data_IF_355526420325
#
_entry.id   IF_355526420325
#
_cell.length_a   1.000
_cell.length_b   1.000
_cell.length_c   1.000
_cell.angle_alpha   90.00
_cell.angle_beta   90.00
_cell.angle_gamma   90.00
#
_symmetry.space_group_name_H-M   'P 1'
#
loop_
_entity.id
_entity.type
_entity.pdbx_description
1 polymer ?
#
# COMPACT_ATOMS: atom_id res chain seq x y z
N UNK A 1 15.76 -8.38 27.07
CA UNK A 1 14.74 -8.19 28.14
C UNK A 1 14.24 -6.87 27.74
N UNK A 2 12.91 -6.63 26.75
CA UNK A 2 12.96 -5.45 26.50
C UNK A 2 11.70 -5.35 27.47
N UNK A 3 11.16 -4.66 28.48
CA UNK A 3 10.04 -4.33 29.09
C UNK A 3 8.63 -3.56 28.63
N UNK A 4 8.13 -4.20 28.41
CA UNK A 4 6.37 -3.84 27.81
C UNK A 4 5.39 -3.82 28.88
N UNK A 5 5.83 -2.92 29.77
CA UNK A 5 4.96 -2.89 31.21
C UNK A 5 4.74 -1.30 31.07
N UNK A 6 5.66 -0.77 29.72
CA UNK A 6 5.45 1.01 29.66
C UNK A 6 5.22 1.37 28.44
N UNK A 7 4.32 1.98 28.20
CA UNK A 7 3.62 2.23 26.69
C UNK A 7 4.79 3.01 25.91
N UNK A 8 6.28 3.38 26.88
CA UNK A 8 6.64 4.44 25.70
C UNK A 8 7.81 3.59 25.26
N UNK A 9 7.77 2.19 26.27
CA UNK A 9 9.19 1.07 25.94
C UNK A 9 8.66 0.30 25.00
N UNK A 10 7.37 -0.45 24.83
CA UNK A 10 6.76 -0.72 23.60
C UNK A 10 6.63 -0.25 22.50
N UNK A 11 6.37 1.04 22.42
CA UNK A 11 6.63 2.00 21.09
C UNK A 11 7.98 1.91 20.32
N UNK A 12 9.21 1.81 21.47
CA UNK A 12 10.60 1.86 21.04
C UNK A 12 10.88 0.57 20.41
N UNK A 13 10.29 -0.56 21.09
CA UNK A 13 10.63 -1.78 20.70
C UNK A 13 9.61 -2.09 19.60
N UNK A 14 8.50 -1.73 19.32
CA UNK A 14 7.98 -1.77 18.22
C UNK A 14 8.80 -1.15 16.76
N UNK A 15 9.29 -0.49 16.78
CA UNK A 15 9.86 0.71 15.71
C UNK A 15 11.33 -0.39 15.80
N UNK A 16 11.89 -0.77 16.64
CA UNK A 16 12.95 -1.48 16.09
C UNK A 16 12.49 -2.55 15.37
N UNK A 17 11.25 -3.57 15.76
CA UNK A 17 11.54 -4.74 15.23
C UNK A 17 10.34 -4.55 13.83
N UNK A 18 9.66 -3.26 13.84
CA UNK A 18 8.74 -2.79 12.62
C UNK A 18 9.61 -2.48 11.60
N UNK A 19 10.99 -1.61 11.61
CA UNK A 19 11.91 -1.32 10.69
C UNK A 19 12.28 -2.33 9.76
N UNK A 20 11.83 -2.44 8.75
CA UNK A 20 12.65 -3.69 7.83
C UNK A 20 14.19 -3.52 8.05
N UNK A 21 14.99 -4.49 8.24
CA UNK A 21 15.95 -5.21 8.37
C UNK A 21 16.77 -4.17 7.91
N UNK A 22 16.65 -3.44 6.64
CA UNK A 22 17.56 -2.78 5.74
C UNK A 22 17.41 -1.08 5.89
N UNK A 23 16.46 -0.84 6.70
CA UNK A 23 16.03 0.58 7.31
C UNK A 23 17.05 0.79 8.54
N UNK A 24 17.66 1.58 9.21
CA UNK A 24 17.45 2.21 10.49
C UNK A 24 17.11 3.27 10.97
N UNK A 25 16.60 3.59 11.90
CA UNK A 25 15.79 4.92 12.39
C UNK A 25 16.09 4.92 13.79
N UNK A 26 16.49 6.13 14.30
CA UNK A 26 17.14 6.38 15.34
C UNK A 26 16.42 7.73 15.54
N UNK A 27 15.74 7.84 17.11
CA UNK A 27 14.80 8.64 17.76
C UNK A 27 15.33 9.73 18.66
N UNK A 28 15.65 10.83 18.66
CA UNK A 28 15.77 12.04 19.54
C UNK A 28 15.09 12.35 20.09
N UNK A 29 14.01 11.81 20.98
CA UNK A 29 12.66 11.99 21.94
C UNK A 29 13.03 13.45 22.67
N UNK A 30 13.89 13.94 22.84
CA UNK A 30 14.08 15.06 24.05
C UNK A 30 14.32 16.39 22.71
N UNK A 31 14.78 16.12 21.35
CA UNK A 31 14.68 17.15 20.56
C UNK A 31 13.27 17.09 19.48
N UNK A 32 12.55 15.71 19.60
CA UNK A 32 11.50 15.23 18.60
C UNK A 32 11.81 15.26 17.43
N UNK A 33 12.86 14.33 17.41
CA UNK A 33 13.63 14.24 15.31
C UNK A 33 13.61 12.74 15.34
N UNK A 34 13.59 12.64 14.49
CA UNK A 34 13.49 10.95 13.84
C UNK A 34 14.39 10.92 12.52
N UNK A 35 15.62 10.64 12.49
CA UNK A 35 16.40 10.16 11.24
C UNK A 35 16.26 8.46 11.11
N UNK A 36 16.19 8.87 9.53
CA UNK A 36 16.01 7.56 9.03
C UNK A 36 17.37 7.55 8.11
N UNK A 37 18.00 6.29 8.42
CA UNK A 37 18.91 5.56 6.77
C UNK A 37 18.35 4.03 6.25
N UNK A 38 18.91 3.86 4.97
CA UNK A 38 18.72 2.91 4.17
C UNK A 38 19.61 2.16 3.76
N UNK A 39 19.97 1.46 3.30
CA UNK A 39 20.81 0.04 2.81
C UNK A 39 19.90 0.42 0.94
N UNK A 40 19.01 0.51 0.72
CA UNK A 40 18.58 0.90 0.16
C UNK A 40 18.36 1.91 -1.05
N UNK A 41 19.22 2.79 -1.14
CA UNK A 41 19.73 4.14 -1.05
C UNK A 41 18.80 4.97 -2.16
N UNK A 42 18.66 4.49 -3.39
CA UNK A 42 17.87 4.94 -4.34
C UNK A 42 16.31 5.23 -3.87
N UNK A 43 15.91 3.92 -3.09
CA UNK A 43 14.26 4.34 -2.64
C UNK A 43 14.31 5.31 -1.81
N UNK A 44 15.65 5.46 -0.99
CA UNK A 44 15.16 6.70 0.08
C UNK A 44 15.58 8.07 -0.46
N UNK A 45 16.54 7.67 -1.55
CA UNK A 45 16.16 9.23 -1.71
C UNK A 45 15.48 9.95 -2.61
N UNK A 46 14.37 8.65 -3.19
CA UNK A 46 13.28 9.11 -4.26
C UNK A 46 12.21 9.67 -2.92
N UNK A 47 12.00 8.52 -1.96
CA UNK A 47 11.13 9.15 -0.72
C UNK A 47 11.66 10.27 -0.03
N UNK A 48 12.93 10.98 -0.08
CA UNK A 48 13.34 12.40 0.43
C UNK A 48 13.02 13.38 -0.53
N UNK A 49 13.30 12.95 -1.80
CA UNK A 49 12.73 14.02 -2.79
C UNK A 49 11.17 14.25 -3.27
N UNK A 50 10.38 13.10 -2.43
CA UNK A 50 8.79 13.60 -2.11
C UNK A 50 8.57 14.87 -1.04
N UNK A 51 8.86 14.42 -0.22
CA UNK A 51 8.79 15.76 0.70
C UNK A 51 9.29 16.92 0.44
N UNK A 52 10.78 16.84 -0.55
CA UNK A 52 11.38 18.54 -0.87
C UNK A 52 10.14 18.88 -2.08
N UNK A 53 9.75 18.15 -2.66
CA UNK A 53 9.21 18.38 -4.35
C UNK A 53 7.45 19.00 -3.94
N UNK A 54 7.05 19.13 -2.42
CA UNK A 54 5.47 18.98 -2.10
C UNK A 54 5.37 20.33 -2.43
N UNK A 55 4.52 20.88 -2.62
CA UNK A 55 3.96 22.23 -2.76
C UNK A 55 3.98 22.34 -0.89
N UNK A 56 4.21 24.00 -0.80
CA UNK A 56 3.97 24.96 0.54
C UNK A 56 2.33 23.91 0.97
N UNK A 57 1.56 24.45 0.23
CA UNK A 57 0.18 24.13 0.77
C UNK A 57 -0.42 22.31 1.01
N UNK A 58 0.70 21.73 0.70
CA UNK A 58 0.53 20.00 1.32
C UNK A 58 1.44 20.15 1.93
N UNK A 59 2.74 20.94 2.37
CA UNK A 59 3.78 20.49 3.67
C UNK A 59 3.15 20.15 4.80
N UNK A 60 1.83 20.55 5.24
CA UNK A 60 0.92 20.17 6.31
C UNK A 60 0.62 19.04 6.52
N UNK A 61 0.94 18.02 5.09
CA UNK A 61 0.29 16.46 5.51
C UNK A 61 1.76 15.39 5.58
N UNK A 62 3.02 15.99 5.66
CA UNK A 62 3.95 15.16 5.51
C UNK A 62 4.85 16.19 7.19
N UNK A 63 6.09 14.91 7.24
CA UNK A 63 7.02 15.57 8.63
C UNK A 63 7.58 16.82 8.11
N UNK A 64 7.91 17.72 9.09
CA UNK A 64 8.99 18.86 8.91
C UNK A 64 10.47 18.32 8.81
N UNK A 65 10.68 18.47 7.62
CA UNK A 65 12.17 18.12 7.82
C UNK A 65 13.26 19.01 7.85
N UNK A 66 14.21 18.64 9.06
CA UNK A 66 15.21 19.15 9.35
C UNK A 66 16.32 19.38 9.13
N UNK A 67 16.82 18.41 8.31
CA UNK A 67 17.96 17.78 7.77
C UNK A 67 18.19 16.43 6.35
N UNK A 68 18.83 16.46 5.91
CA UNK A 68 18.70 15.20 5.17
C UNK A 68 20.10 15.23 4.04
N UNK A 69 20.32 14.38 2.98
CA UNK A 69 21.53 14.17 2.26
C UNK A 69 20.86 13.44 0.87
N UNK A 70 20.86 13.81 -0.22
CA UNK A 70 20.60 13.54 -1.36
C UNK A 70 22.15 12.77 -2.18
N UNK A 71 23.24 12.44 -1.57
CA UNK A 71 24.52 11.80 -1.22
C UNK A 71 24.28 10.18 -1.90
N UNK A 72 24.08 9.47 -2.96
CA UNK A 72 24.10 8.06 -2.64
C UNK A 72 24.87 7.23 -1.97
N UNK A 73 26.14 7.86 -1.55
CA UNK A 73 27.39 7.32 -0.40
C UNK A 73 26.57 7.00 0.87
N UNK A 74 26.01 8.21 1.27
CA UNK A 74 25.37 7.96 2.63
C UNK A 74 23.70 9.29 2.66
N UNK A 75 22.76 8.64 2.16
CA UNK A 75 21.60 9.57 1.96
C UNK A 75 20.63 9.05 3.54
N UNK A 76 20.48 9.90 3.82
CA UNK A 76 19.78 10.06 5.15
C UNK A 76 18.95 11.15 5.20
N UNK A 77 17.49 11.53 6.08
CA UNK A 77 17.00 12.42 6.11
C UNK A 77 16.41 12.13 8.30
N UNK A 78 16.81 13.50 8.42
CA UNK A 78 15.67 13.57 9.76
C UNK A 78 14.51 14.63 9.73
N UNK A 79 13.39 14.38 10.09
CA UNK A 79 12.20 14.88 10.24
C UNK A 79 11.88 14.62 11.45
N UNK A 80 10.73 15.27 11.32
CA UNK A 80 9.97 15.69 13.46
C UNK A 80 9.43 14.88 13.39
N UNK A 81 9.65 13.61 14.39
CA UNK A 81 8.97 12.87 15.01
C UNK A 81 7.88 13.07 15.91
N UNK A 82 6.18 11.90 15.03
CA UNK A 82 4.86 12.33 15.79
C UNK A 82 4.89 10.89 16.71
N UNK A 83 4.12 11.07 18.04
CA UNK A 83 4.11 10.06 18.92
C UNK A 83 2.63 9.47 18.63
N UNK A 84 1.80 10.40 17.34
CA UNK A 84 0.45 9.48 16.57
C UNK A 84 0.79 8.03 16.41
N UNK A 85 -0.26 7.09 16.94
CA UNK A 85 -0.21 5.97 15.92
C UNK A 85 -1.02 5.78 14.36
N UNK A 86 -0.50 4.80 13.99
CA UNK A 86 -1.04 4.37 12.56
C UNK A 86 -2.62 3.87 12.62
N UNK A 87 -3.23 4.33 11.51
CA UNK A 87 -3.93 3.90 11.11
C UNK A 87 -4.34 2.21 10.93
N UNK A 88 -3.08 1.66 10.66
CA UNK A 88 -2.76 0.05 10.88
C UNK A 88 -2.80 -0.20 12.41
N UNK A 89 -2.54 0.74 13.21
CA UNK A 89 -2.64 -0.17 14.50
C UNK A 89 -3.90 0.43 15.20
N UNK A 90 -4.72 1.61 14.71
CA UNK A 90 -5.73 1.47 14.98
C UNK A 90 -7.24 0.63 14.60
N UNK A 91 -6.41 0.05 13.15
CA UNK A 91 -7.16 -0.70 12.57
C UNK A 91 -7.20 -2.27 13.54
N UNK A 92 -5.87 -2.62 13.68
CA UNK A 92 -5.69 -4.20 14.24
C UNK A 92 -6.28 -3.76 15.73
N UNK A 93 -5.33 -2.76 16.38
CA UNK A 93 -5.91 -3.20 17.85
C UNK A 93 -6.77 -2.22 18.32
N UNK A 94 -7.53 -1.25 17.71
CA UNK A 94 -8.19 -0.24 18.11
C UNK A 94 -9.83 -0.25 18.16
N UNK A 95 -10.06 -0.11 19.63
CA UNK A 95 -11.44 -0.02 19.71
C UNK A 95 -12.41 1.99 19.16
N UNK A 96 -12.36 2.15 18.13
CA UNK A 96 -12.69 3.47 17.60
C UNK A 96 -14.11 3.24 16.91
N UNK A 97 -14.98 4.03 17.47
CA UNK A 97 -16.21 4.32 16.39
C UNK A 97 -16.36 4.21 14.92
N UNK A 98 -17.44 4.09 14.67
CA UNK A 98 -17.45 3.71 13.01
C UNK A 98 -17.76 5.98 12.31
N UNK A 99 -17.95 6.46 13.41
CA UNK A 99 -18.04 7.73 13.88
C UNK A 99 -16.63 8.40 13.46
N UNK A 100 -15.35 7.78 14.13
CA UNK A 100 -14.38 8.38 14.10
C UNK A 100 -13.38 7.84 12.79
N UNK A 101 -14.04 6.61 12.33
CA UNK A 101 -13.49 6.16 11.23
C UNK A 101 -14.73 6.79 9.72
N UNK A 102 -15.31 7.48 10.17
CA UNK A 102 -15.93 8.46 8.77
C UNK A 102 -15.38 9.39 8.65
N UNK A 103 -14.58 10.13 9.83
CA UNK A 103 -13.63 11.55 9.52
C UNK A 103 -12.05 10.93 9.11
N UNK A 104 -11.90 10.25 9.76
CA UNK A 104 -10.50 9.80 9.20
C UNK A 104 -10.66 9.58 7.73
N UNK A 105 -11.54 8.64 7.01
CA UNK A 105 -11.97 8.32 5.27
C UNK A 105 -12.74 9.76 4.99
N UNK A 106 -13.11 10.52 5.44
CA UNK A 106 -13.10 12.16 4.63
C UNK A 106 -11.66 12.35 4.62
N UNK A 107 -11.45 12.58 5.80
CA UNK A 107 -9.77 13.52 6.03
C UNK A 107 -8.95 12.92 5.13
N UNK A 108 -8.80 11.60 4.46
CA UNK A 108 -8.17 11.11 3.88
C UNK A 108 -8.32 11.11 2.68
N UNK A 109 -9.98 11.35 2.04
CA UNK A 109 -10.40 11.63 0.79
C UNK A 109 -10.21 13.04 0.07
N UNK A 110 -10.12 13.99 1.40
CA UNK A 110 -10.14 15.41 1.27
C UNK A 110 -8.53 15.58 0.59
N UNK A 111 -7.48 15.13 1.42
CA UNK A 111 -6.19 15.05 0.93
C UNK A 111 -6.23 14.75 -0.65
N UNK A 112 -6.84 13.38 -0.99
CA UNK A 112 -6.74 13.06 -2.22
C UNK A 112 -7.46 13.59 -3.01
N UNK A 113 -8.14 14.75 -2.86
CA UNK A 113 -9.03 15.93 -3.73
C UNK A 113 -7.52 16.98 -3.97
N UNK A 114 -7.06 17.61 -2.81
CA UNK A 114 -6.36 18.02 -2.74
C UNK A 114 -5.09 17.83 -3.50
N UNK A 115 -4.18 16.46 -3.51
CA UNK A 115 -3.06 16.12 -4.98
C UNK A 115 -3.46 16.31 -6.05
N UNK A 116 -4.76 16.35 -6.23
CA UNK A 116 -5.71 16.26 -7.65
C UNK A 116 -5.35 17.76 -8.25
N UNK A 117 -5.69 18.54 -7.00
CA UNK A 117 -5.17 20.27 -7.66
C UNK A 117 -3.96 21.00 -8.46
N UNK A 118 -2.85 20.00 -8.25
CA UNK A 118 -1.70 19.08 -8.47
C UNK A 118 -1.69 18.79 -9.64
N UNK A 119 -1.92 19.01 -10.74
CA UNK A 119 -1.59 18.37 -12.33
C UNK A 119 0.10 18.53 -13.12
N UNK A 120 0.14 17.04 -13.16
CA UNK A 120 1.48 17.15 -14.42
C UNK A 120 0.22 16.84 -15.58
N UNK A 121 0.83 17.89 -16.59
CA UNK A 121 0.35 17.52 -18.10
C UNK A 121 1.51 16.86 -18.72
N UNK A 122 0.95 15.73 -19.52
CA UNK A 122 1.63 14.79 -20.37
C UNK A 122 0.96 14.62 -21.65
N UNK A 123 2.14 14.14 -22.66
CA UNK A 123 1.02 13.27 -23.99
C UNK A 123 0.67 11.61 -23.30
N UNK A 124 -0.40 12.13 -23.97
CA UNK A 124 -1.09 11.04 -23.99
C UNK A 124 -0.17 9.05 -23.87
N UNK A 125 0.42 9.30 -24.99
CA UNK A 125 1.32 8.12 -25.21
C UNK A 125 2.06 7.52 -24.06
N UNK A 126 3.08 8.93 -23.26
CA UNK A 126 3.94 8.86 -22.00
C UNK A 126 2.78 8.45 -21.02
N UNK A 127 1.52 8.92 -20.38
CA UNK A 127 0.42 8.59 -19.73
C UNK A 127 0.70 6.85 -19.79
N UNK A 128 0.21 6.33 -20.81
CA UNK A 128 -0.53 5.73 -21.15
C UNK A 128 0.90 4.46 -20.80
N UNK A 129 2.27 4.55 -21.57
CA UNK A 129 3.13 4.12 -21.71
C UNK A 129 3.54 3.40 -19.64
N UNK A 130 4.09 4.88 -18.91
CA UNK A 130 3.91 4.65 -17.53
C UNK A 130 2.70 3.66 -17.03
N UNK A 131 1.44 3.57 -17.44
CA UNK A 131 0.58 3.22 -16.62
C UNK A 131 1.06 1.87 -16.84
N UNK A 132 1.39 1.49 -18.56
CA UNK A 132 1.81 0.18 -18.56
C UNK A 132 2.55 -0.30 -18.02
N UNK A 133 3.73 0.61 -17.73
CA UNK A 133 4.96 -0.54 -16.65
C UNK A 133 4.61 0.00 -15.70
N UNK A 134 3.51 0.31 -14.94
CA UNK A 134 3.37 0.13 -13.32
C UNK A 134 2.43 -1.15 -13.34
N UNK A 135 1.54 -1.13 -14.05
CA UNK A 135 -0.19 -1.98 -13.95
C UNK A 135 0.83 -3.50 -14.73
N UNK A 136 1.08 -3.44 -16.18
CA UNK A 136 1.31 -4.61 -16.47
C UNK A 136 2.64 -4.84 -16.25
N UNK A 137 3.73 -4.45 -17.15
CA UNK A 137 4.78 -4.73 -17.21
C UNK A 137 5.61 -4.69 -15.03
N UNK A 138 5.06 -4.38 -14.77
CA UNK A 138 6.13 -4.36 -12.83
C UNK A 138 5.23 -6.13 -12.80
N UNK A 139 4.05 -6.16 -13.14
CA UNK A 139 3.12 -7.23 -12.49
C UNK A 139 3.78 -8.21 -13.22
N UNK A 140 4.29 -8.54 -14.77
CA UNK A 140 4.72 -9.56 -15.17
C UNK A 140 6.36 -9.72 -14.53
N UNK A 141 6.88 -9.17 -14.87
CA UNK A 141 8.22 -9.30 -13.87
C UNK A 141 8.70 -9.64 -12.76
N UNK A 142 7.43 -9.03 -11.69
CA UNK A 142 7.16 -9.62 -10.31
C UNK A 142 6.68 -11.60 -10.61
N UNK A 143 5.89 -11.80 -11.71
CA UNK A 143 5.50 -13.04 -11.78
C UNK A 143 6.31 -13.48 -12.24
N UNK A 144 7.07 -13.28 -13.18
CA UNK A 144 8.53 -14.20 -13.63
C UNK A 144 9.31 -14.80 -12.73
N UNK A 145 9.57 -13.79 -11.29
CA UNK A 145 10.52 -13.60 -10.38
C UNK A 145 9.95 -14.67 -9.39
N UNK A 146 8.72 -14.65 -9.05
CA UNK A 146 7.35 -15.44 -8.25
C UNK A 146 8.00 -16.91 -8.82
N UNK A 147 7.45 -17.29 -9.93
CA UNK A 147 7.82 -18.77 -11.29
C UNK A 147 9.17 -19.36 -10.77
N UNK A 148 10.60 -18.57 -10.41
CA UNK A 148 11.10 -19.48 -9.89
C UNK A 148 11.52 -19.80 -8.47
N UNK A 149 10.61 -19.72 -7.65
CA UNK A 149 10.33 -20.63 -6.47
C UNK A 149 9.19 -21.81 -6.95
N UNK A 150 9.44 -22.89 -6.93
CA UNK A 150 8.70 -24.45 -7.23
C UNK A 150 7.47 -24.34 -6.12
N UNK A 151 7.09 -23.47 -5.08
CA UNK A 151 6.34 -23.87 -3.93
C UNK A 151 5.26 -23.30 -4.99
N UNK A 152 5.13 -22.68 -5.72
CA UNK A 152 3.80 -21.68 -6.10
C UNK A 152 3.49 -22.70 -7.97
N UNK A 153 4.47 -23.42 -8.24
CA UNK A 153 3.91 -24.06 -9.33
C UNK A 153 3.03 -24.47 -9.86
N UNK A 154 2.05 -24.82 -9.03
CA UNK A 154 0.60 -24.96 -9.06
C UNK A 154 0.23 -23.40 -9.59
N UNK A 155 0.18 -22.58 -9.39
CA UNK A 155 -0.55 -21.02 -9.36
C UNK A 155 -0.43 -20.83 -11.17
N UNK A 156 0.99 -21.87 -11.83
CA UNK A 156 1.14 -21.11 -12.92
C UNK A 156 -0.34 -22.36 -14.24
N UNK A 157 -0.73 -22.91 -13.11
CA UNK A 157 -1.90 -23.58 -14.28
C UNK A 157 -2.96 -22.85 -14.67
N UNK A 158 -3.78 -23.57 -15.50
CA UNK A 158 -5.15 -22.49 -15.84
C UNK A 158 -6.11 -22.19 -14.85
N UNK A 159 -5.99 -23.29 -14.22
CA UNK A 159 -7.18 -22.87 -12.77
C UNK A 159 -6.73 -23.53 -11.48
N UNK A 160 -7.27 -22.88 -10.25
CA UNK A 160 -6.91 -23.40 -8.92
C UNK A 160 -8.15 -23.27 -8.16
N UNK A 161 -8.18 -24.16 -7.13
CA UNK A 161 -9.43 -24.36 -5.95
C UNK A 161 -9.12 -23.40 -5.20
N UNK A 162 -9.92 -21.98 -4.84
CA UNK A 162 -9.37 -21.50 -3.49
C UNK A 162 -10.84 -21.04 -2.78
N UNK A 163 -10.80 -21.45 -1.47
CA UNK A 163 -12.29 -21.97 -0.69
C UNK A 163 -13.46 -22.32 -1.53
N UNK A 164 -13.15 -23.82 -2.22
CA UNK A 164 -14.10 -24.29 -2.70
C UNK A 164 -14.67 -23.68 -3.68
N UNK A 165 -14.23 -22.87 -4.67
CA UNK A 165 -14.18 -22.02 -5.88
C UNK A 165 -12.88 -22.19 -6.63
N UNK A 166 -13.46 -23.10 -8.21
CA UNK A 166 -12.89 -22.96 -9.30
C UNK A 166 -12.36 -21.61 -9.87
N UNK A 167 -11.49 -21.38 -10.12
CA UNK A 167 -11.06 -19.93 -10.36
C UNK A 167 -9.93 -20.17 -11.71
N UNK A 168 -9.38 -18.76 -12.18
CA UNK A 168 -8.53 -18.76 -12.99
C UNK A 168 -7.38 -18.48 -12.72
N UNK A 169 -6.70 -19.23 -12.60
CA UNK A 169 -5.09 -18.80 -12.54
C UNK A 169 -3.99 -18.10 -13.02
N UNK A 170 -2.92 -18.21 -12.93
CA UNK A 170 -1.72 -17.08 -13.58
C UNK A 170 -1.38 -17.38 -14.86
N UNK A 171 -1.61 -19.44 -15.23
CA UNK A 171 -1.19 -19.60 -16.27
C UNK A 171 -2.42 -18.90 -17.55
N UNK A 172 -3.33 -19.45 -17.18
CA UNK A 172 -5.11 -18.22 -17.71
C UNK A 172 -4.81 -16.64 -18.16
N UNK A 173 -4.38 -16.36 -16.60
CA UNK A 173 -4.25 -14.34 -16.49
C UNK A 173 -3.39 -14.10 -17.26
N UNK A 174 -2.19 -13.92 -16.86
CA UNK A 174 -0.68 -13.93 -17.74
C UNK A 174 -1.21 -13.54 -19.30
N UNK A 175 -1.52 -14.68 -20.30
CA UNK A 175 -1.57 -14.46 -21.49
C UNK A 175 -2.44 -13.05 -22.02
N UNK A 176 -3.31 -13.13 -20.75
CA UNK A 176 -4.61 -11.97 -20.87
C UNK A 176 -4.53 -11.15 -20.17
N UNK A 177 -3.61 -10.66 -19.08
CA UNK A 177 -3.72 -9.41 -18.59
C UNK A 177 -3.48 -7.88 -18.97
N UNK A 178 -2.85 -8.09 -20.28
CA UNK A 178 -2.51 -6.54 -21.20
C UNK A 178 -3.85 -6.14 -21.12
N UNK A 179 -4.82 -7.69 -22.08
CA UNK A 179 -6.42 -7.30 -22.42
C UNK A 179 -7.61 -6.93 -21.44
N UNK A 180 -7.14 -7.73 -19.90
CA UNK A 180 -7.96 -7.29 -19.03
C UNK A 180 -8.09 -5.82 -18.45
N UNK A 181 -6.56 -5.76 -18.44
CA UNK A 181 -5.86 -4.23 -18.20
C UNK A 181 -6.66 -3.00 -19.11
N UNK A 182 -6.15 -3.44 -20.43
CA UNK A 182 -6.90 -2.29 -21.83
C UNK A 182 -8.54 -2.49 -21.52
N UNK A 183 -9.51 -3.37 -21.95
CA UNK A 183 -10.81 -3.55 -21.85
C UNK A 183 -11.55 -2.87 -20.03
N UNK A 184 -10.47 -2.64 -19.54
CA UNK A 184 -11.14 -2.00 -17.82
C UNK A 184 -10.40 -0.59 -17.91
N UNK A 185 -9.84 -0.31 -18.63
CA UNK A 185 -9.64 1.16 -18.76
C UNK A 185 -8.47 1.72 -17.93
N UNK A 186 -7.57 0.91 -17.73
CA UNK A 186 -6.55 1.16 -16.58
C UNK A 186 -5.58 1.95 -17.15
N UNK A 187 -5.25 1.99 -18.61
CA UNK A 187 -3.93 2.59 -19.42
C UNK A 187 -4.76 4.07 -19.74
N UNK A 188 -5.60 4.28 -19.18
CA UNK A 188 -6.46 5.58 -19.17
C UNK A 188 -6.23 6.33 -18.06
N UNK A 189 -5.99 7.66 -17.92
CA UNK A 189 -6.36 8.76 -16.89
C UNK A 189 -5.93 10.44 -17.70
N UNK A 190 -7.03 11.15 -17.38
CA UNK A 190 -6.45 12.76 -17.50
C UNK A 190 -5.96 13.26 -17.24
N UNK A 191 -5.33 12.88 -16.42
CA UNK A 191 -3.64 13.71 -15.70
C UNK A 191 -3.28 12.82 -14.91
N UNK A 192 -2.02 13.48 -14.81
CA UNK A 192 -1.00 12.81 -13.81
C UNK A 192 -1.08 13.69 -12.28
N UNK A 193 -1.28 13.04 -11.29
CA UNK A 193 -1.46 14.31 -9.66
C UNK A 193 -0.73 14.02 -9.35
N UNK A 194 -0.25 14.45 -8.04
CA UNK A 194 0.15 14.78 -6.74
C UNK A 194 0.39 13.22 -6.37
N UNK A 195 1.08 12.12 -5.76
CA UNK A 195 0.76 10.70 -4.82
C UNK A 195 1.19 10.59 -4.17
N UNK A 196 1.03 10.21 -3.08
CA UNK A 196 2.07 9.34 -1.58
C UNK A 196 2.70 8.34 -2.25
N UNK A 197 1.88 7.39 -3.62
CA UNK A 197 2.36 6.07 -3.88
C UNK A 197 2.25 4.56 -3.00
N UNK A 198 2.36 5.19 -1.86
CA UNK A 198 2.03 4.13 -0.55
C UNK A 198 1.28 4.33 0.37
N UNK A 199 0.06 4.79 -0.16
CA UNK A 199 -0.86 5.03 1.00
C UNK A 199 -1.68 4.18 1.67
N UNK A 200 -1.30 3.53 2.35
CA UNK A 200 -1.88 2.69 3.09
C UNK A 200 -2.15 2.76 4.44
N UNK A 201 -2.48 2.14 5.50
CA UNK A 201 -2.68 2.37 6.85
C UNK A 201 -1.52 2.24 7.77
N UNK A 202 -0.68 1.38 7.17
CA UNK A 202 0.77 1.60 7.83
C UNK A 202 1.47 2.97 8.00
N UNK A 203 1.29 3.71 6.26
CA UNK A 203 1.73 4.81 6.12
C UNK A 203 1.60 6.57 6.67
N UNK A 204 -0.05 5.68 7.00
CA UNK A 204 -0.70 7.48 7.92
C UNK A 204 -0.57 7.62 9.35
N UNK A 205 -0.60 8.44 10.07
CA UNK A 205 -0.30 8.70 11.20
C UNK A 205 -1.80 9.78 11.43
N UNK A 206 -2.38 9.15 12.57
CA UNK A 206 -3.74 9.87 12.79
C UNK A 206 -3.64 10.36 14.73
N UNK A 207 -3.94 11.94 13.89
CA UNK A 207 -3.84 12.51 15.96
C UNK A 207 -5.39 12.43 16.28
N UNK A 208 -6.33 11.50 16.66
CA UNK A 208 -7.44 11.95 16.79
C UNK A 208 -7.85 13.04 17.82
N UNK A 209 -7.52 13.80 18.36
CA UNK A 209 -8.25 14.97 18.76
C UNK A 209 -7.95 15.36 17.96
N UNK A 210 -7.02 16.37 17.12
CA UNK A 210 -7.01 17.11 16.58
C UNK A 210 -7.73 17.04 15.02
N UNK A 211 -8.11 15.56 14.32
CA UNK A 211 -7.82 15.18 13.05
C UNK A 211 -7.27 15.46 12.03
N UNK A 212 -6.01 14.99 12.46
CA UNK A 212 -4.79 15.27 12.03
C UNK A 212 -4.16 14.03 11.19
N UNK A 213 -3.84 14.38 10.37
CA UNK A 213 -3.23 13.13 9.13
C UNK A 213 -1.80 13.38 8.99
N UNK A 214 -1.26 12.67 9.02
CA UNK A 214 0.12 13.10 8.72
C UNK A 214 1.13 11.72 7.64
N UNK A 215 1.97 11.92 6.74
CA UNK A 215 1.94 10.58 5.87
C UNK A 215 3.41 10.50 6.09
N UNK A 216 3.86 9.48 5.94
CA UNK A 216 4.99 8.77 6.40
C UNK A 216 5.73 7.67 5.03
N UNK A 217 6.86 7.86 4.92
CA UNK A 217 7.27 6.74 3.69
C UNK A 217 6.76 6.60 2.24
N UNK A 218 6.62 7.73 1.63
CA UNK A 218 5.85 8.09 0.38
C UNK A 218 6.96 7.18 -0.61
N UNK A 219 6.14 6.75 -1.93
CA UNK A 219 7.26 6.22 -2.90
C UNK A 219 8.35 6.78 -3.62
N UNK A 220 7.44 8.16 -3.48
CA UNK A 220 8.51 8.93 -4.86
C UNK A 220 9.12 8.86 -5.98
N UNK A 221 8.39 7.72 -6.73
CA UNK A 221 8.23 7.26 -7.82
C UNK A 221 7.34 6.74 -8.19
N UNK A 222 6.33 7.59 -9.39
CA UNK A 222 5.53 6.24 -9.75
C UNK A 222 5.78 6.60 -11.33
N UNK A 223 6.43 5.42 -12.67
CA UNK A 223 6.23 4.99 -13.68
C UNK A 223 7.33 6.23 -14.50
N UNK A 224 8.01 7.29 -13.80
CA UNK A 224 9.47 7.89 -13.75
C UNK A 224 9.04 9.11 -13.67
N UNK A 225 8.06 9.23 -13.11
CA UNK A 225 7.14 10.98 -12.95
C UNK A 225 7.67 11.43 -11.67
N UNK A 226 8.61 10.43 -10.53
CA UNK A 226 8.31 11.09 -9.50
C UNK A 226 7.45 11.46 -8.54
N UNK A 227 6.88 12.29 -8.02
CA UNK A 227 5.76 12.56 -7.16
C UNK A 227 4.51 12.58 -7.74
N UNK A 228 4.48 12.36 -9.03
CA UNK A 228 3.20 12.34 -9.85
C UNK A 228 2.79 11.14 -10.30
N UNK A 229 1.44 10.80 -10.05
CA UNK A 229 1.33 9.32 -10.81
C UNK A 229 -0.57 9.36 -10.90
N UNK A 230 -1.02 7.97 -10.67
CA UNK A 230 -2.25 7.85 -11.30
C UNK A 230 -2.66 7.52 -9.69
N UNK A 231 -4.24 8.43 -9.50
CA UNK A 231 -4.50 8.94 -8.35
C UNK A 231 -5.51 7.62 -7.78
N UNK A 232 -5.98 6.94 -8.78
CA UNK A 232 -6.53 5.50 -8.56
C UNK A 232 -5.59 5.00 -8.17
N UNK A 233 -4.63 4.76 -8.05
CA UNK A 233 -3.74 4.19 -7.67
C UNK A 233 -3.30 4.15 -5.99
N UNK A 234 -3.37 5.55 -5.81
CA UNK A 234 -3.85 6.05 -3.86
C UNK A 234 -4.79 5.67 -3.46
N UNK A 235 -6.00 5.61 -4.08
CA UNK A 235 -7.48 4.89 -3.44
C UNK A 235 -7.35 3.81 -3.62
N UNK A 236 -6.71 2.60 -4.40
CA UNK A 236 -6.50 1.23 -4.22
C UNK A 236 -5.39 0.66 -3.47
N UNK A 237 -4.12 1.31 -2.71
CA UNK A 237 -3.51 1.35 -1.85
C UNK A 237 -4.37 1.96 -0.46
N UNK A 238 -5.33 2.31 -0.11
CA UNK A 238 -6.32 2.55 0.61
C UNK A 238 -7.11 0.99 0.93
N UNK A 239 -7.97 0.96 -0.70
CA UNK A 239 -8.41 -0.17 -0.21
C UNK A 239 -7.89 -1.55 -0.58
N UNK A 240 -6.64 -1.77 -0.69
CA UNK A 240 -5.46 -2.54 -0.16
C UNK A 240 -5.53 -3.01 1.41
N UNK A 241 -5.50 -2.07 2.29
CA UNK A 241 -5.72 -2.09 3.88
C UNK A 241 -7.07 -2.17 4.06
N UNK A 242 -8.17 -1.70 3.36
CA UNK A 242 -9.48 -1.84 3.68
C UNK A 242 -10.49 -2.98 3.69
N UNK A 243 -10.44 -3.41 1.92
CA UNK A 243 -11.03 -4.58 1.84
C UNK A 243 -9.98 -5.83 1.54
N UNK A 244 -8.99 -5.53 1.50
CA UNK A 244 -7.82 -6.22 1.08
C UNK A 244 -7.40 -7.13 2.68
N UNK A 245 -7.66 -6.09 3.63
CA UNK A 245 -7.65 -6.82 4.47
C UNK A 245 -5.57 -6.83 5.17
N UNK A 246 -5.15 -6.28 4.20
CA UNK A 246 -3.59 -6.48 4.25
C UNK A 246 -3.30 -6.20 5.41
N UNK A 247 -3.49 -5.09 6.24
CA UNK A 247 -3.04 -4.92 7.53
C UNK A 247 -3.14 -6.54 8.53
N UNK A 248 -4.43 -7.36 8.40
CA UNK A 248 -4.33 -8.28 9.08
C UNK A 248 -3.46 -9.13 8.24
N UNK A 249 -3.30 -9.17 7.39
CA UNK A 249 -2.43 -10.62 6.72
C UNK A 249 -0.87 -10.32 7.04
N UNK A 250 -0.30 -9.00 7.34
CA UNK A 250 1.05 -8.53 7.50
C UNK A 250 1.00 -9.26 9.56
N UNK A 251 0.15 -8.70 10.21
CA UNK A 251 0.05 -9.18 11.47
C UNK A 251 0.00 -10.95 11.77
N UNK A 252 -0.68 -11.61 10.60
CA UNK A 252 -0.38 -13.20 10.82
C UNK A 252 -1.58 -13.67 11.32
N UNK A 253 -2.89 -12.96 11.46
CA UNK A 253 -4.00 -12.78 11.39
C UNK A 253 -4.94 -13.76 10.72
N UNK A 254 -4.45 -14.54 10.26
CA UNK A 254 -4.95 -15.66 9.19
C UNK A 254 -4.76 -17.44 9.56
N UNK A 255 -5.61 -17.87 8.78
CA UNK A 255 -5.40 -19.39 8.66
C UNK A 255 -5.76 -19.65 6.74
N UNK A 256 -3.71 -20.02 6.54
CA UNK A 256 -4.46 -20.84 5.52
C UNK A 256 -3.76 -22.14 5.15
N UNK A 257 -4.81 -23.31 4.67
CA UNK A 257 -3.74 -24.80 3.78
C UNK A 257 -3.63 -24.85 2.53
N UNK A 258 -2.72 -25.60 1.79
CA UNK A 258 -2.78 -25.94 0.90
C UNK A 258 -2.62 -27.43 0.81
N UNK A 259 -3.46 -28.58 0.27
CA UNK A 259 -3.59 -29.65 -0.06
C UNK A 259 -3.94 -30.30 -1.39
N UNK A 260 -2.46 -30.30 -2.12
CA UNK A 260 -2.75 -30.86 -3.57
C UNK A 260 -3.30 -29.63 -4.35
N UNK A 261 -2.80 -28.36 -4.30
CA UNK A 261 -3.43 -27.45 -4.80
C UNK A 261 -4.99 -26.68 -5.12
N UNK A 262 -5.35 -27.07 -3.88
CA UNK A 262 -6.43 -26.56 -3.20
C UNK A 262 -6.29 -25.98 -2.14
N UNK A 263 -7.04 -24.77 -1.95
CA UNK A 263 -6.17 -23.81 -1.28
C UNK A 263 -7.48 -23.10 -0.38
N UNK A 264 -7.08 -23.41 0.90
CA UNK A 264 -8.44 -22.86 2.16
C UNK A 264 -7.88 -21.68 3.03
N UNK A 265 -8.36 -20.60 2.87
CA UNK A 265 -8.03 -19.55 3.90
C UNK A 265 -9.11 -18.70 4.46
N UNK A 266 -8.56 -18.30 5.86
CA UNK A 266 -9.73 -17.86 6.25
C UNK A 266 -8.78 -16.46 7.21
N UNK A 267 -9.27 -15.25 6.81
CA UNK A 267 -8.78 -13.46 7.83
C UNK A 267 -9.44 -13.50 8.74
N UNK A 268 -8.60 -13.65 9.86
CA UNK A 268 -9.13 -13.38 11.02
C UNK A 268 -9.81 -11.64 11.23
N UNK A 269 -11.41 -11.67 11.12
CA UNK A 269 -11.69 -9.87 11.29
C UNK A 269 -13.07 -9.86 12.21
N UNK A 270 -13.10 -8.58 12.87
CA UNK A 270 -14.26 -8.64 13.28
C UNK A 270 -15.65 -8.22 12.34
N UNK A 271 -16.92 -8.03 13.07
CA UNK A 271 -17.77 -7.61 12.17
C UNK A 271 -17.69 -5.70 12.06
N UNK A 272 -16.81 -5.40 13.25
CA UNK A 272 -16.30 -4.16 13.13
C UNK A 272 -15.92 -3.51 12.29
N UNK A 273 -14.83 -4.35 11.63
CA UNK A 273 -13.68 -4.59 10.52
C UNK A 273 -14.28 -4.53 9.43
N UNK A 274 -15.91 -5.09 9.07
CA UNK A 274 -16.58 -5.64 7.84
C UNK A 274 -17.46 -3.83 7.98
N UNK A 275 -17.93 -3.33 8.83
CA UNK A 275 -18.64 -2.51 8.66
C UNK A 275 -18.41 -1.11 8.54
N UNK A 276 -16.42 -0.99 8.92
CA UNK A 276 -15.59 0.06 8.59
C UNK A 276 -15.56 -0.17 7.11
N UNK A 277 -14.74 -1.28 6.30
CA UNK A 277 -15.35 -1.41 4.83
C UNK A 277 -16.72 -0.95 4.32
N UNK A 278 -17.53 -1.49 4.22
CA UNK A 278 -18.72 -0.89 4.26
C UNK A 278 -18.93 0.87 4.24
N UNK A 279 -18.57 1.11 5.05
CA UNK A 279 -18.52 2.75 5.13
C UNK A 279 -17.40 3.06 4.39
N UNK A 280 -16.17 2.77 4.13
CA UNK A 280 -15.37 3.57 3.00
C UNK A 280 -16.07 3.50 1.67
N UNK A 281 -16.81 2.15 1.47
CA UNK A 281 -16.94 1.85 0.17
C UNK A 281 -18.25 3.15 -0.43
N UNK A 282 -19.13 3.51 0.99
CA UNK A 282 -20.35 4.69 0.81
C UNK A 282 -19.63 5.91 0.35
N UNK A 283 -17.94 6.14 1.30
CA UNK A 283 -17.57 7.88 1.15
C UNK A 283 -17.29 7.61 -0.03
N UNK A 284 -16.63 6.34 -0.84
CA UNK A 284 -16.37 6.51 -2.23
C UNK A 284 -17.00 6.76 -3.13
N UNK A 285 -18.51 6.34 -3.03
CA UNK A 285 -19.64 6.41 -3.45
C UNK A 285 -19.86 8.05 -3.77
N UNK A 286 -19.75 8.27 -2.64
CA UNK A 286 -20.06 10.56 -2.33
C UNK A 286 -19.01 10.52 -3.33
N UNK A 287 -18.26 10.35 -3.39
CA UNK A 287 -17.05 11.21 -3.96
C UNK A 287 -16.86 10.77 -5.61
N UNK A 288 -18.14 9.78 -5.95
CA UNK A 288 -18.10 9.35 -7.85
C UNK A 288 -16.78 8.91 -8.08
N UNK A 289 -15.90 8.18 -7.14
CA UNK A 289 -14.85 7.50 -7.31
C UNK A 289 -15.43 6.62 -8.70
N UNK A 290 -13.79 5.92 -8.97
CA UNK A 290 -14.03 4.51 -10.33
C UNK A 290 -13.45 3.70 -9.44
N UNK A 291 -14.69 3.03 -8.57
CA UNK A 291 -14.60 1.49 -8.00
C UNK A 291 -14.19 0.54 -8.72
N UNK A 292 -14.91 0.08 -9.63
CA UNK A 292 -14.07 -0.62 -10.93
C UNK A 292 -12.30 -0.88 -11.22
N UNK A 293 -12.20 0.50 -11.42
CA UNK A 293 -10.43 0.67 -11.73
C UNK A 293 -9.90 0.67 -10.47
N UNK A 294 -10.34 1.26 -9.34
CA UNK A 294 -9.44 1.03 -7.62
C UNK A 294 -9.53 -0.60 -7.89
N UNK A 295 -10.59 -1.19 -7.84
CA UNK A 295 -10.62 -2.85 -7.11
C UNK A 295 -9.54 -3.61 -8.08
N UNK A 296 -9.48 -3.14 -9.63
CA UNK A 296 -8.55 -3.74 -10.36
C UNK A 296 -7.02 -3.79 -10.22
N UNK A 297 -6.72 -2.25 -9.94
CA UNK A 297 -5.78 -2.11 -9.50
C UNK A 297 -5.38 -2.99 -8.04
N UNK A 298 -6.01 -2.54 -7.26
CA UNK A 298 -5.82 -3.67 -6.09
C UNK A 298 -5.85 -4.58 -6.12
N UNK A 299 -6.14 -6.02 -7.25
CA UNK A 299 -5.90 -7.21 -7.49
C UNK A 299 -4.61 -7.30 -8.11
N UNK A 300 -3.97 -6.09 -8.90
CA UNK A 300 -2.81 -6.16 -9.11
C UNK A 300 -1.31 -5.94 -8.36
N UNK A 301 -2.06 -5.12 -7.18
CA UNK A 301 -1.03 -4.83 -5.96
C UNK A 301 -1.22 -6.62 -5.39
N UNK A 302 -2.17 -6.76 -4.95
CA UNK A 302 -1.75 -8.04 -3.93
C UNK A 302 -0.92 -9.25 -4.77
N UNK A 303 -1.33 -9.53 -6.45
CA UNK A 303 -0.50 -10.18 -7.05
C UNK A 303 0.82 -10.07 -6.98
N UNK A 304 0.75 -8.80 -7.59
CA UNK A 304 2.43 -8.19 -7.73
C UNK A 304 3.22 -7.97 -6.36
N UNK A 305 2.86 -8.33 -5.05
CA UNK A 305 3.68 -8.01 -4.39
C UNK A 305 4.07 -8.98 -3.69
N UNK A 306 3.85 -10.14 -4.22
CA UNK A 306 4.11 -11.67 -3.72
C UNK A 306 5.98 -11.68 -3.46
N UNK A 307 6.26 -11.56 -4.24
CA UNK A 307 7.99 -11.60 -3.75
C UNK A 307 8.34 -11.23 -3.05
N UNK A 308 7.51 -9.40 -2.48
CA UNK A 308 8.37 -9.03 -1.60
C UNK A 308 8.08 -9.69 -0.24
N UNK A 309 7.34 -10.63 -0.13
CA UNK A 309 7.11 -11.30 1.38
C UNK A 309 8.06 -12.60 1.30
N UNK A 310 8.84 -12.86 0.89
CA UNK A 310 9.68 -13.70 0.77
C UNK A 310 10.02 -14.30 2.00
N UNK A 311 10.10 -13.57 2.89
CA UNK A 311 10.30 -13.67 4.28
C UNK A 311 9.23 -15.02 5.22
N UNK A 312 7.87 -14.96 4.60
CA UNK A 312 6.65 -15.91 5.34
C UNK A 312 5.97 -16.50 4.29
N UNK A 313 5.82 -17.71 3.70
CA UNK A 313 5.45 -18.32 2.49
C UNK A 313 3.61 -18.32 2.88
N UNK A 314 3.33 -18.30 3.82
CA UNK A 314 2.02 -18.80 4.00
C UNK A 314 1.64 -17.10 3.84
N UNK A 315 2.11 -15.97 4.40
CA UNK A 315 1.78 -14.84 3.61
C UNK A 315 1.89 -14.44 1.76
N UNK A 316 2.99 -15.13 1.99
CA UNK A 316 2.54 -14.78 -0.22
C UNK A 316 1.69 -15.59 -0.76
N UNK A 317 1.20 -17.07 -0.06
CA UNK A 317 0.32 -17.91 -0.38
C UNK A 317 -1.00 -17.33 -0.01
N UNK A 318 -1.35 -16.36 1.07
CA UNK A 318 -2.57 -16.02 0.87
C UNK A 318 -2.66 -14.89 0.01
N UNK A 319 -2.03 -13.86 -0.18
CA UNK A 319 -1.54 -13.13 -0.79
C UNK A 319 -2.35 -13.18 -2.18
N UNK A 320 -1.45 -13.93 -2.97
CA UNK A 320 -1.44 -14.61 -4.30
C UNK A 320 -2.90 -15.10 -4.54
N UNK A 321 -3.40 -15.91 -3.74
CA UNK A 321 -5.06 -16.79 -3.67
C UNK A 321 -5.78 -15.62 -4.00
N UNK A 322 -5.66 -14.44 -2.72
CA UNK A 322 -6.58 -13.38 -2.54
C UNK A 322 -6.40 -12.78 -3.76
N UNK A 323 -5.49 -12.07 -4.65
CA UNK A 323 -5.22 -11.67 -5.57
C UNK A 323 -6.02 -12.39 -7.02
N UNK A 324 -5.90 -13.74 -7.07
CA UNK A 324 -6.36 -14.34 -7.65
C UNK A 324 -7.76 -14.31 -8.12
N UNK A 325 -8.92 -14.35 -6.60
CA UNK A 325 -9.96 -14.40 -6.27
C UNK A 325 -10.39 -13.07 -6.67
N UNK A 326 -9.77 -11.90 -6.21
CA UNK A 326 -10.15 -10.66 -6.62
C UNK A 326 -10.09 -10.37 -8.12
N UNK A 327 -8.95 -10.87 -8.87
CA UNK A 327 -9.31 -10.39 -10.51
C UNK A 327 -9.92 -11.11 -11.54
N UNK A 328 -10.47 -12.05 -10.70
CA UNK A 328 -11.39 -13.13 -11.56
C UNK A 328 -12.79 -12.50 -11.63
N UNK A 329 -12.86 -11.27 -10.60
CA UNK A 329 -14.04 -10.57 -11.23
C UNK A 329 -14.30 -9.64 -12.04
N UNK A 330 -13.25 -9.63 -13.07
CA UNK A 330 -12.72 -8.44 -14.28
C UNK A 330 -12.29 -9.47 -15.67
N UNK A 331 -12.58 -10.77 -15.50
CA UNK A 331 -12.44 -11.68 -16.40
C UNK A 331 -13.51 -12.04 -17.44
#
# INVERSE_FOLDING_TARGET
>A
WIDYGHFDYYHDAKKEVDARSFNTIQVDRKKGILTKKSEHKEKLIKEIQWYLKLPKSLEYISPRIFDYSLSYTDPYVSMEYYSYGTLHEMFIYGDYSLNTWKKIFNRLLEINQEFKSFTLTLEKSKVRKSLKDMYYKKTIDRLKELKKDSRFEIFFDDEIVVNDKKIKALGYIIPKLEEIIEKNELLETENYNIIHGDYFFANILYDKRNNIVRLIDPRGNFGGYGIYGDNNYELAKLLHSVDGKYDLIVEDLFEIKNKNGIIDYKIFYSSKQENIKELFYEELKKYKLPIKKIKLIESLLFISMVPLHGDYYNRQLLMLSQGLEKINQFI
#
